data_IF_020005742857
#
_entry.id   IF_020005742857
#
_cell.length_a   1.000
_cell.length_b   1.000
_cell.length_c   1.000
_cell.angle_alpha   90.00
_cell.angle_beta   90.00
_cell.angle_gamma   90.00
#
_symmetry.space_group_name_H-M   'P 1'
#
loop_
_entity.id
_entity.type
_entity.pdbx_description
1 polymer ?
#
# COMPACT_ATOMS: atom_id res chain seq x y z
N UNK A 1 14.70 15.03 -5.77
CA UNK A 1 13.30 14.02 -6.37
C UNK A 1 13.24 12.97 -5.50
N UNK A 2 12.03 13.17 -5.20
CA UNK A 2 11.40 11.83 -4.76
C UNK A 2 11.53 10.37 -5.83
N UNK A 3 12.31 9.76 -5.23
CA UNK A 3 12.88 8.22 -6.01
C UNK A 3 11.01 7.52 -5.62
N UNK A 4 10.68 6.97 -7.13
CA UNK A 4 9.76 6.24 -7.38
C UNK A 4 10.25 5.34 -7.80
N UNK A 5 9.52 3.86 -7.62
CA UNK A 5 9.67 2.57 -8.23
C UNK A 5 8.75 2.00 -8.35
N UNK A 6 8.69 1.99 -9.46
CA UNK A 6 7.77 1.10 -11.05
C UNK A 6 7.80 -0.56 -10.23
N UNK A 7 7.01 -1.61 -9.71
CA UNK A 7 7.26 -2.36 -9.24
C UNK A 7 5.77 -3.19 -9.94
N UNK A 8 5.96 -4.73 -10.64
CA UNK A 8 5.08 -5.71 -10.16
C UNK A 8 5.11 -6.48 -9.14
N UNK A 9 3.15 -6.86 -9.23
CA UNK A 9 3.04 -6.75 -7.50
C UNK A 9 3.73 -8.72 -7.98
N UNK A 10 3.70 -9.54 -6.85
CA UNK A 10 4.06 -10.55 -6.84
C UNK A 10 3.18 -11.28 -6.07
N UNK A 11 2.62 -12.52 -6.73
CA UNK A 11 1.25 -13.27 -6.73
C UNK A 11 1.84 -14.88 -6.45
N UNK A 12 2.42 -15.60 -6.56
CA UNK A 12 2.86 -16.69 -6.30
C UNK A 12 3.58 -16.75 -4.73
N UNK A 13 2.66 -17.62 -3.84
CA UNK A 13 3.39 -17.81 -2.43
C UNK A 13 4.55 -18.23 -2.45
N UNK A 14 4.98 -19.40 -3.34
CA UNK A 14 5.92 -19.94 -3.42
C UNK A 14 7.29 -18.56 -3.45
N UNK A 15 7.18 -17.73 -4.52
CA UNK A 15 8.50 -16.90 -4.81
C UNK A 15 8.58 -16.10 -3.79
N UNK A 16 7.09 -15.18 -2.87
CA UNK A 16 7.43 -15.17 -1.94
C UNK A 16 8.37 -15.64 -0.96
N UNK A 17 7.74 -16.73 -0.70
CA UNK A 17 8.35 -17.50 0.69
C UNK A 17 10.02 -17.90 0.24
N UNK A 18 10.30 -18.25 -0.87
CA UNK A 18 11.59 -18.18 -1.29
C UNK A 18 12.23 -16.98 -1.19
N UNK A 19 11.74 -15.69 -1.65
CA UNK A 19 12.52 -14.02 -0.83
C UNK A 19 12.25 -14.18 0.23
N UNK A 20 11.49 -14.39 1.56
CA UNK A 20 12.21 -13.66 2.67
C UNK A 20 13.22 -15.07 3.43
N UNK A 21 12.91 -16.44 2.79
CA UNK A 21 13.91 -17.56 2.75
C UNK A 21 15.25 -17.33 2.81
N UNK A 22 15.81 -16.29 1.69
CA UNK A 22 16.96 -16.15 1.16
C UNK A 22 17.50 -14.74 1.62
N UNK A 23 16.67 -13.99 2.04
CA UNK A 23 16.93 -13.04 3.30
C UNK A 23 17.02 -13.29 4.47
N UNK A 24 16.71 -14.48 4.82
CA UNK A 24 17.21 -14.24 6.23
C UNK A 24 18.22 -15.45 6.03
N UNK A 25 18.67 -16.28 4.53
CA UNK A 25 20.03 -17.09 4.60
C UNK A 25 20.67 -16.00 5.07
N UNK A 26 20.91 -14.69 3.97
CA UNK A 26 21.84 -13.47 4.18
C UNK A 26 22.10 -13.31 5.15
N UNK A 27 21.69 -12.75 6.44
CA UNK A 27 21.18 -11.85 7.37
C UNK A 27 21.99 -13.57 8.61
N UNK A 28 21.59 -14.30 8.34
CA UNK A 28 22.43 -15.43 9.13
C UNK A 28 24.10 -15.67 8.77
N UNK A 29 24.33 -15.39 7.50
CA UNK A 29 25.47 -15.60 6.82
C UNK A 29 26.40 -14.62 7.22
N UNK A 30 25.82 -13.14 6.90
CA UNK A 30 26.47 -11.80 7.61
C UNK A 30 26.71 -12.19 9.00
N UNK A 31 26.08 -12.31 10.06
CA UNK A 31 26.44 -12.78 11.15
C UNK A 31 26.99 -13.73 11.56
N UNK A 32 27.04 -15.25 10.86
CA UNK A 32 28.11 -15.77 10.83
C UNK A 32 29.43 -15.46 10.81
N UNK A 33 29.74 -14.64 9.27
CA UNK A 33 30.92 -14.36 9.23
C UNK A 33 31.48 -13.07 9.74
N UNK A 34 30.42 -12.49 10.62
CA UNK A 34 31.05 -11.40 11.61
C UNK A 34 31.68 -12.04 12.88
N UNK A 35 31.06 -12.76 13.43
CA UNK A 35 31.41 -13.74 14.15
C UNK A 35 33.17 -14.60 14.18
N UNK A 36 32.85 -14.85 13.20
CA UNK A 36 34.06 -15.31 12.34
C UNK A 36 35.63 -14.14 12.10
N UNK A 37 34.83 -13.35 12.19
CA UNK A 37 35.99 -11.93 12.05
C UNK A 37 36.48 -11.17 13.30
N UNK A 38 35.64 -12.07 14.42
CA UNK A 38 36.29 -11.47 15.55
C UNK A 38 35.53 -10.48 16.00
N UNK A 39 33.92 -9.99 15.82
CA UNK A 39 33.42 -9.19 16.08
C UNK A 39 32.58 -9.95 17.25
N UNK A 40 32.98 -9.46 18.58
CA UNK A 40 31.66 -9.79 19.74
C UNK A 40 30.64 -9.93 19.67
N UNK A 41 29.80 -10.68 20.50
CA UNK A 41 28.39 -10.81 20.54
C UNK A 41 28.00 -10.00 21.15
N UNK A 42 28.75 -8.96 22.11
CA UNK A 42 28.78 -7.70 23.02
C UNK A 42 28.73 -6.58 22.52
N UNK A 43 29.41 -6.59 20.90
CA UNK A 43 29.34 -5.46 19.94
C UNK A 43 28.46 -5.35 19.28
N UNK A 44 27.74 -6.60 18.72
CA UNK A 44 26.79 -6.97 17.88
C UNK A 44 25.26 -6.39 18.45
N UNK A 45 25.14 -5.70 18.13
CA UNK A 45 23.52 -5.52 18.45
C UNK A 45 22.41 -5.94 17.73
N UNK A 46 22.37 -7.03 17.83
CA UNK A 46 20.87 -8.33 17.35
C UNK A 46 20.05 -7.69 16.93
N UNK A 47 19.67 -6.42 17.72
CA UNK A 47 18.13 -5.55 16.85
C UNK A 47 18.46 -5.02 15.96
N UNK A 48 19.55 -4.85 15.67
CA UNK A 48 20.24 -3.87 14.56
C UNK A 48 20.15 -4.50 13.16
N UNK A 49 20.29 -5.91 13.02
CA UNK A 49 20.41 -6.56 12.05
C UNK A 49 18.94 -7.28 11.93
N UNK A 50 18.39 -7.37 12.69
CA UNK A 50 16.95 -7.83 13.08
C UNK A 50 15.83 -7.31 12.15
N UNK A 51 16.07 -5.87 12.89
CA UNK A 51 15.44 -4.33 12.17
C UNK A 51 15.87 -4.24 10.63
N UNK A 52 17.16 -4.68 9.99
CA UNK A 52 17.62 -4.30 8.84
C UNK A 52 16.65 -5.27 7.94
N UNK A 53 16.57 -6.55 8.51
CA UNK A 53 15.56 -7.72 7.98
C UNK A 53 14.32 -7.24 8.11
N UNK A 54 13.81 -6.38 9.05
CA UNK A 54 12.31 -6.36 8.98
C UNK A 54 12.48 -5.10 8.30
N UNK A 55 12.74 -4.11 8.05
CA UNK A 55 12.45 -3.10 6.85
C UNK A 55 12.81 -3.64 5.16
N UNK A 56 13.95 -4.86 5.11
CA UNK A 56 13.55 -5.37 4.27
C UNK A 56 12.65 -6.25 3.55
N UNK A 57 11.74 -6.78 4.59
CA UNK A 57 10.48 -7.07 4.30
C UNK A 57 9.65 -6.27 4.48
N UNK A 58 9.43 -5.63 4.81
CA UNK A 58 8.62 -4.51 4.98
C UNK A 58 8.53 -3.72 3.20
N UNK A 59 9.62 -3.02 3.23
CA UNK A 59 10.17 -2.71 1.50
C UNK A 59 9.30 -3.50 0.44
N UNK A 60 9.57 -4.69 0.59
CA UNK A 60 9.02 -6.04 -0.50
C UNK A 60 7.41 -6.28 0.07
N UNK A 61 7.26 -6.21 1.19
CA UNK A 61 5.35 -6.61 1.51
C UNK A 61 4.63 -5.67 0.82
N UNK A 62 5.04 -4.64 0.91
CA UNK A 62 4.27 -3.60 -0.31
C UNK A 62 3.86 -4.08 -1.85
N UNK A 63 4.58 -5.04 -2.28
CA UNK A 63 4.45 -6.24 -3.27
C UNK A 63 3.83 -7.17 -3.45
N UNK A 64 3.50 -7.65 -2.55
CA UNK A 64 3.15 -9.17 -2.56
C UNK A 64 1.32 -9.05 -2.26
N UNK A 65 0.69 -9.97 -2.89
CA UNK A 65 -0.83 -10.04 -2.87
C UNK A 65 -0.97 -11.77 -3.04
N UNK A 66 -1.93 -12.05 -2.44
CA UNK A 66 -2.60 -13.27 -2.19
C UNK A 66 -2.83 -13.67 -4.07
N UNK A 67 -2.20 -15.01 -4.21
CA UNK A 67 -2.45 -15.51 -5.70
C UNK A 67 -3.70 -15.54 -6.29
N UNK A 68 -4.84 -15.85 -5.20
CA UNK A 68 -6.06 -15.34 -6.01
C UNK A 68 -6.17 -14.47 -6.52
N UNK A 69 -5.38 -13.57 -6.70
CA UNK A 69 -5.80 -12.15 -7.27
C UNK A 69 -4.47 -11.77 -8.44
N UNK A 70 -3.90 -13.20 -8.86
CA UNK A 70 -3.24 -12.88 -10.27
C UNK A 70 -3.79 -12.39 -11.34
N UNK A 71 -5.17 -12.64 -11.56
CA UNK A 71 -5.86 -12.31 -12.85
C UNK A 71 -5.41 -10.39 -12.80
N UNK A 72 -5.04 -9.87 -11.95
CA UNK A 72 -5.05 -8.05 -11.73
C UNK A 72 -3.99 -7.43 -12.41
N UNK A 73 -2.79 -8.63 -12.57
CA UNK A 73 -1.49 -7.77 -13.45
C UNK A 73 -1.57 -6.52 -12.59
N UNK A 74 -1.23 -6.46 -11.72
CA UNK A 74 -1.53 -4.90 -10.94
C UNK A 74 0.33 -4.21 -10.64
N UNK A 75 0.59 -3.32 -11.22
CA UNK A 75 1.74 -2.44 -10.37
C UNK A 75 1.67 -1.77 -10.13
N UNK A 76 2.77 -1.52 -8.81
CA UNK A 76 2.49 -0.45 -7.91
C UNK A 76 3.75 0.56 -8.36
N UNK A 77 2.92 1.80 -7.92
CA UNK A 77 4.32 2.97 -8.18
C UNK A 77 4.17 2.91 -6.37
N UNK A 78 4.95 2.71 -6.00
CA UNK A 78 5.76 2.95 -4.42
C UNK A 78 7.35 4.20 -4.15
N UNK A 79 6.57 4.90 -3.16
CA UNK A 79 7.91 5.99 -2.72
C UNK A 79 8.08 5.67 -1.21
N UNK A 80 9.52 5.14 -0.80
CA UNK A 80 9.49 4.70 0.30
C UNK A 80 10.26 6.00 0.71
N UNK A 81 9.45 6.68 2.12
CA UNK A 81 9.83 8.08 2.84
C UNK A 81 10.84 7.59 3.38
N UNK A 82 11.89 7.81 3.81
CA UNK A 82 12.53 7.60 5.25
C UNK A 82 12.47 8.72 6.24
N UNK A 83 11.78 8.06 7.36
CA UNK A 83 11.21 9.00 8.41
C UNK A 83 11.22 10.39 8.53
N UNK A 84 10.13 10.92 8.63
CA UNK A 84 9.84 12.37 9.15
C UNK A 84 8.72 12.58 7.91
N UNK A 85 7.47 11.88 7.78
CA UNK A 85 6.18 12.48 7.05
C UNK A 85 5.77 13.00 8.82
N UNK A 86 5.53 13.77 9.03
CA UNK A 86 4.59 14.45 10.01
C UNK A 86 3.14 14.05 9.16
N UNK A 87 2.69 12.81 9.04
CA UNK A 87 1.40 12.50 8.82
C UNK A 87 0.96 11.85 10.39
N UNK A 88 -0.80 12.64 10.13
CA UNK A 88 -1.83 12.16 10.77
C UNK A 88 -1.96 10.74 11.00
N UNK A 89 -1.61 9.84 11.53
CA UNK A 89 -2.45 8.05 11.88
C UNK A 89 -3.78 8.51 12.57
N UNK A 90 -4.69 8.35 11.54
CA UNK A 90 -5.98 8.84 12.48
C UNK A 90 -6.48 7.02 12.77
N UNK A 91 -7.77 6.89 13.47
CA UNK A 91 -8.35 5.92 13.91
C UNK A 91 -9.75 6.20 13.51
N UNK A 92 -10.59 5.04 12.35
CA UNK A 92 -12.09 5.11 13.00
C UNK A 92 -12.27 3.83 13.66
N UNK A 93 -13.33 3.30 13.70
CA UNK A 93 -14.37 2.72 14.45
C UNK A 93 -14.67 1.59 13.68
N UNK A 94 -14.97 0.55 13.75
CA UNK A 94 -15.13 -0.62 13.12
C UNK A 94 -15.75 -1.46 14.51
N UNK A 95 -16.47 -2.63 13.98
CA UNK A 95 -17.00 -3.55 14.29
C UNK A 95 -15.79 -4.54 14.66
N UNK A 96 -14.39 -4.89 14.26
CA UNK A 96 -13.82 -5.54 14.86
C UNK A 96 -13.01 -4.68 15.11
N UNK A 97 -12.87 -3.62 16.00
CA UNK A 97 -11.53 -2.56 17.00
C UNK A 97 -11.55 -1.25 15.95
N UNK A 98 -10.55 -0.44 15.94
CA UNK A 98 -9.68 0.61 15.45
C UNK A 98 -8.66 0.15 14.57
N UNK A 99 -9.18 0.95 13.48
CA UNK A 99 -8.57 1.29 11.93
C UNK A 99 -7.96 1.89 12.07
N UNK A 100 -6.41 1.93 12.11
CA UNK A 100 -5.89 3.11 11.49
C UNK A 100 -5.74 3.52 9.68
N UNK A 101 -5.95 4.83 9.47
CA UNK A 101 -5.76 5.31 8.27
C UNK A 101 -5.25 6.78 8.29
N UNK A 102 -4.79 6.98 7.18
CA UNK A 102 -3.98 8.25 6.84
C UNK A 102 -5.52 9.15 5.51
N UNK A 103 -5.20 10.45 5.95
CA UNK A 103 -5.90 10.87 4.96
C UNK A 103 -4.98 11.03 3.55
N UNK A 104 -5.81 10.88 2.49
CA UNK A 104 -5.09 11.53 1.06
C UNK A 104 -4.67 12.80 0.56
N UNK A 105 -5.21 13.74 1.37
CA UNK A 105 -5.04 15.00 1.17
C UNK A 105 -4.15 15.49 2.08
N UNK A 106 -3.49 14.17 3.19
CA UNK A 106 -2.07 15.02 3.98
C UNK A 106 -0.87 13.98 3.13
N UNK A 107 -0.62 13.53 2.09
CA UNK A 107 -0.02 12.71 1.16
C UNK A 107 0.21 14.11 0.32
N UNK A 108 -0.67 14.55 -0.42
CA UNK A 108 -0.12 15.90 -0.89
C UNK A 108 -0.41 17.16 0.18
N UNK A 109 1.17 17.26 -0.03
CA UNK A 109 1.46 18.89 0.57
C UNK A 109 1.29 19.44 -0.33
N UNK A 110 -0.05 20.54 0.00
CA UNK A 110 -0.81 21.59 -1.13
C UNK A 110 0.25 22.45 -0.72
N UNK A 111 1.21 22.81 0.17
CA UNK A 111 2.45 23.87 0.16
C UNK A 111 3.41 24.01 -1.48
N UNK A 112 3.33 22.69 -1.84
CA UNK A 112 4.43 22.50 -2.98
C UNK A 112 3.58 22.53 -4.80
N UNK A 113 2.05 22.98 -4.48
CA UNK A 113 0.99 23.23 -5.34
C UNK A 113 1.26 24.45 -5.60
N UNK A 114 1.30 24.89 -6.62
CA UNK A 114 1.10 26.44 -7.65
C UNK A 114 -0.69 26.70 -7.02
N UNK A 115 -0.87 28.22 -6.70
CA UNK A 115 -2.02 28.40 -6.14
C UNK A 115 -3.15 28.32 -7.14
N UNK A 116 -2.70 28.26 -8.43
CA UNK A 116 -3.88 28.32 -9.63
C UNK A 116 -3.98 26.65 -9.77
N UNK A 117 -3.87 25.30 -9.23
CA UNK A 117 -3.79 24.43 -9.11
C UNK A 117 -4.14 23.78 -7.50
N UNK A 118 -4.17 24.60 -6.67
CA UNK A 118 -4.75 24.22 -5.26
C UNK A 118 -6.44 23.62 -5.65
N UNK A 119 -7.07 24.36 -6.40
CA UNK A 119 -8.82 23.93 -6.70
C UNK A 119 -8.68 22.48 -7.26
N UNK A 120 -7.70 21.99 -7.87
CA UNK A 120 -7.72 20.84 -8.86
C UNK A 120 -7.15 19.94 -7.50
N UNK A 121 -6.94 20.41 -6.69
CA UNK A 121 -6.19 19.42 -5.24
C UNK A 121 -7.82 19.03 -4.26
N UNK A 122 -8.60 19.60 -4.36
CA UNK A 122 -9.72 19.26 -3.57
C UNK A 122 -10.60 18.35 -3.81
N UNK A 123 -10.52 17.67 -5.34
CA UNK A 123 -11.15 16.36 -5.50
C UNK A 123 -10.51 15.15 -6.61
N UNK A 124 -10.87 14.10 -5.58
CA UNK A 124 -9.69 13.17 -6.49
C UNK A 124 -10.19 12.85 -8.14
N UNK A 125 -8.70 12.42 -8.41
CA UNK A 125 -9.23 12.59 -10.16
C UNK A 125 -9.80 11.15 -10.61
N UNK A 126 -11.50 11.05 -10.06
CA UNK A 126 -11.98 9.55 -9.82
C UNK A 126 -12.55 9.74 -11.35
N UNK A 127 -12.56 8.70 -12.59
CA UNK A 127 -13.33 8.80 -13.69
C UNK A 127 -14.19 7.59 -13.51
N UNK A 128 -14.18 6.58 -12.67
CA UNK A 128 -15.16 5.34 -12.85
C UNK A 128 -15.18 4.84 -11.21
N UNK A 129 -16.22 4.25 -10.96
CA UNK A 129 -16.31 3.72 -9.74
C UNK A 129 -16.65 1.91 -10.08
N UNK A 130 -16.47 1.01 -9.78
CA UNK A 130 -16.71 0.40 -10.09
C UNK A 130 -17.18 -1.01 -8.68
N UNK A 131 -18.51 -1.00 -9.12
CA UNK A 131 -19.27 -1.91 -7.76
C UNK A 131 -19.11 -3.53 -7.85
N UNK A 132 -18.64 -4.21 -6.83
CA UNK A 132 -18.06 -5.56 -6.64
C UNK A 132 -19.45 -6.55 -7.34
N UNK A 133 -19.18 -7.37 -7.22
CA UNK A 133 -20.98 -8.56 -7.93
C UNK A 133 -22.02 -8.50 -6.79
N UNK A 134 -22.85 -8.24 -6.95
CA UNK A 134 -24.18 -8.13 -5.58
C UNK A 134 -25.44 -7.88 -6.58
N UNK A 135 -26.45 -8.77 -6.17
CA UNK A 135 -27.82 -8.43 -6.01
C UNK A 135 -27.94 -7.11 -6.23
N UNK A 136 -27.49 -6.08 -5.54
CA UNK A 136 -27.97 -4.69 -4.97
C UNK A 136 -27.49 -3.79 -5.82
N UNK A 137 -27.00 -3.79 -6.85
CA UNK A 137 -25.85 -3.22 -8.00
C UNK A 137 -27.01 -1.65 -8.10
N UNK A 138 -28.07 -1.98 -9.10
CA UNK A 138 -29.03 -0.65 -8.67
C UNK A 138 -29.49 -0.10 -7.58
N UNK A 139 -29.65 -0.36 -6.51
CA UNK A 139 -29.97 0.82 -5.58
C UNK A 139 -28.59 1.12 -5.32
N UNK A 140 -27.34 0.35 -5.08
CA UNK A 140 -25.69 0.94 -4.55
C UNK A 140 -25.60 2.16 -5.83
N UNK A 141 -26.06 1.84 -7.14
CA UNK A 141 -25.52 2.63 -8.15
C UNK A 141 -26.35 3.84 -8.00
N UNK A 142 -27.68 3.79 -7.48
CA UNK A 142 -28.44 5.03 -7.18
C UNK A 142 -27.59 6.00 -5.83
N UNK A 143 -27.63 5.39 -4.78
CA UNK A 143 -27.23 5.98 -3.47
C UNK A 143 -25.58 6.80 -4.06
N UNK A 144 -24.99 5.81 -4.69
CA UNK A 144 -23.57 6.33 -5.22
C UNK A 144 -23.47 7.68 -6.07
N UNK A 145 -24.90 7.38 -7.02
CA UNK A 145 -25.27 8.68 -8.31
C UNK A 145 -25.62 10.01 -7.15
N UNK A 146 -26.86 9.67 -5.93
CA UNK A 146 -26.81 10.83 -5.49
C UNK A 146 -25.77 11.12 -4.45
N UNK A 147 -24.67 10.60 -4.06
CA UNK A 147 -23.55 11.28 -3.13
C UNK A 147 -22.30 11.68 -4.24
N UNK A 148 -22.07 11.55 -5.75
CA UNK A 148 -21.89 11.78 -6.51
C UNK A 148 -22.09 13.28 -6.76
N UNK A 149 -23.72 13.80 -7.32
CA UNK A 149 -23.86 14.80 -7.46
C UNK A 149 -23.86 15.72 -6.78
N UNK A 150 -24.29 15.64 -5.42
CA UNK A 150 -24.18 16.51 -4.19
C UNK A 150 -22.12 17.01 -4.39
N UNK A 151 -21.67 15.81 -4.77
CA UNK A 151 -20.03 16.04 -4.08
C UNK A 151 -19.31 16.90 -5.58
N UNK A 152 -20.11 16.95 -6.33
CA UNK A 152 -19.82 17.89 -8.04
C UNK A 152 -19.36 16.95 -9.06
N UNK A 153 -19.18 15.47 -8.79
CA UNK A 153 -18.46 14.28 -9.43
C UNK A 153 -19.68 14.06 -10.90
N UNK A 154 -20.30 14.15 -11.54
CA UNK A 154 -21.22 14.49 -12.58
C UNK A 154 -21.02 13.30 -13.28
N UNK A 155 -19.87 13.52 -13.99
CA UNK A 155 -19.33 12.81 -15.14
C UNK A 155 -18.32 11.21 -14.58
N UNK A 156 -18.62 10.87 -13.56
CA UNK A 156 -18.40 9.32 -12.64
C UNK A 156 -19.22 8.13 -13.43
N UNK A 157 -19.05 7.94 -14.15
CA UNK A 157 -20.04 6.27 -13.84
C UNK A 157 -19.40 5.26 -13.14
N UNK A 158 -20.64 4.78 -12.90
CA UNK A 158 -20.68 3.95 -11.59
C UNK A 158 -21.42 2.31 -12.45
N UNK A 159 -20.60 1.48 -12.62
CA UNK A 159 -20.67 0.05 -13.38
C UNK A 159 -20.62 -1.26 -12.68
N UNK A 160 -20.97 -2.69 -12.74
CA UNK A 160 -21.00 -3.58 -11.54
C UNK A 160 -19.45 -4.07 -12.48
N UNK A 161 -18.82 -5.06 -11.49
CA UNK A 161 -17.47 -5.31 -11.99
C UNK A 161 -17.78 -6.37 -12.59
N UNK A 162 -16.76 -6.91 -13.53
CA UNK A 162 -16.60 -8.24 -13.95
C UNK A 162 -15.85 -9.26 -13.67
N UNK A 163 -15.65 -8.73 -12.33
CA UNK A 163 -14.82 -9.90 -11.74
C UNK A 163 -15.86 -10.48 -10.44
N UNK A 164 -15.74 -12.20 -10.99
CA UNK A 164 -16.45 -12.55 -10.08
C UNK A 164 -16.37 -12.74 -8.24
N UNK A 165 -17.56 -12.88 -7.67
CA UNK A 165 -17.19 -12.55 -6.53
C UNK A 165 -16.12 -13.97 -5.95
N UNK A 166 -15.34 -13.60 -5.21
CA UNK A 166 -14.44 -14.05 -4.58
C UNK A 166 -14.45 -14.31 -3.12
N UNK A 167 -15.50 -15.40 -2.37
CA UNK A 167 -15.93 -15.47 -1.31
C UNK A 167 -14.56 -15.55 -0.31
#
# INVERSE_FOLDING_TARGET
MPEYKISEVIYSDKIKLDFIHKLLIVAITEVENDLLNGINYTDWNYEDTANEVIDYISAYFILFKNESFSTENEVRITHHRSEKSGQTIYFRSSKIGLIPYIKSNELYTLDQIPDEKKELTKKLPISKIIVGPTRYFLEIKKSIGFFLHYSEYENVSVVPSNIPFRG
#
